data_IF_076138977873
#
_entry.id   IF_076138977873
#
_cell.length_a   1.000
_cell.length_b   1.000
_cell.length_c   1.000
_cell.angle_alpha   90.00
_cell.angle_beta   90.00
_cell.angle_gamma   90.00
#
_symmetry.space_group_name_H-M   'P 1'
#
loop_
_entity.id
_entity.type
_entity.pdbx_description
1 polymer ?
#
# COMPACT_ATOMS: atom_id res chain seq x y z
N UNK A 1 3.35 13.20 -24.36
CA UNK A 1 4.54 13.38 -23.72
C UNK A 1 3.67 14.68 -22.67
N UNK A 2 2.61 15.52 -23.29
CA UNK A 2 1.88 16.25 -22.43
C UNK A 2 0.49 15.77 -21.84
N UNK A 3 0.87 14.45 -22.42
CA UNK A 3 -0.78 13.59 -21.94
C UNK A 3 -0.69 13.29 -19.83
N UNK A 4 0.54 13.56 -19.31
CA UNK A 4 0.29 13.28 -17.49
C UNK A 4 0.20 14.23 -16.98
N UNK A 5 0.13 15.86 -17.15
CA UNK A 5 -0.29 17.39 -17.07
C UNK A 5 -1.61 17.46 -17.24
N UNK A 6 -2.03 16.55 -18.26
CA UNK A 6 -3.58 17.03 -18.45
C UNK A 6 -4.23 16.22 -17.70
N UNK A 7 -4.18 15.18 -16.98
CA UNK A 7 -4.75 14.38 -16.31
C UNK A 7 -5.52 15.14 -15.29
N UNK A 8 -6.65 15.20 -15.27
CA UNK A 8 -7.21 15.56 -13.34
C UNK A 8 -6.75 14.75 -12.58
N UNK A 9 -6.76 15.28 -11.03
CA UNK A 9 -6.20 14.29 -9.94
C UNK A 9 -7.75 13.97 -9.48
N UNK A 10 -7.38 12.49 -8.97
CA UNK A 10 -8.70 11.76 -8.42
C UNK A 10 -9.32 12.46 -7.23
N UNK A 11 -10.25 11.73 -7.05
CA UNK A 11 -10.52 12.16 -5.29
C UNK A 11 -9.43 11.57 -4.54
N UNK A 12 -9.02 10.33 -4.62
CA UNK A 12 -7.53 9.69 -4.18
C UNK A 12 -6.63 10.45 -4.28
N UNK A 13 -6.12 10.80 -5.27
CA UNK A 13 -5.08 12.09 -5.45
C UNK A 13 -5.06 13.00 -4.31
N UNK A 14 -6.31 13.38 -3.84
CA UNK A 14 -6.27 14.64 -2.99
C UNK A 14 -6.26 14.22 -1.31
N UNK A 15 -6.92 13.26 -1.25
CA UNK A 15 -6.80 12.01 0.03
C UNK A 15 -5.27 12.53 0.54
N UNK A 16 -5.23 12.43 2.01
CA UNK A 16 -3.59 12.87 2.39
C UNK A 16 -3.33 11.07 3.10
N UNK A 17 -3.23 10.51 2.23
CA UNK A 17 -2.99 8.99 2.31
C UNK A 17 -1.39 8.85 2.93
N UNK A 18 -1.02 8.31 3.73
CA UNK A 18 0.47 7.87 4.33
C UNK A 18 0.66 6.85 3.71
N UNK A 19 1.72 7.15 3.00
CA UNK A 19 2.44 6.06 1.68
C UNK A 19 3.96 6.08 2.32
N UNK A 20 4.88 5.01 2.35
CA UNK A 20 5.87 4.53 3.12
C UNK A 20 6.47 3.77 1.72
N UNK A 21 7.75 3.88 1.44
CA UNK A 21 8.52 4.11 0.43
C UNK A 21 10.08 3.02 0.92
N UNK A 22 10.71 2.28 0.19
CA UNK A 22 11.66 1.22 0.95
C UNK A 22 12.23 0.79 -0.04
N UNK A 23 13.74 0.97 0.33
CA UNK A 23 14.49 1.25 -1.33
C UNK A 23 16.15 1.58 -0.74
N UNK A 24 17.12 0.35 -0.59
CA UNK A 24 18.20 0.72 -0.17
C UNK A 24 19.10 1.90 -1.38
N UNK A 25 18.59 2.05 -2.15
CA UNK A 25 19.12 3.21 -3.11
C UNK A 25 18.52 4.81 -3.38
N UNK A 26 18.97 5.27 -2.68
CA UNK A 26 18.55 6.64 -2.38
C UNK A 26 18.00 7.47 -3.17
N UNK A 27 18.43 7.07 -5.08
CA UNK A 27 18.00 7.67 -6.31
C UNK A 27 16.86 7.21 -6.51
N UNK A 28 16.18 6.18 -6.31
CA UNK A 28 15.36 5.10 -6.14
C UNK A 28 13.98 6.19 -5.22
N UNK A 29 14.38 5.79 -4.29
CA UNK A 29 13.40 6.55 -3.64
C UNK A 29 13.27 8.05 -3.46
N UNK A 30 14.03 8.72 -3.76
CA UNK A 30 13.90 10.24 -4.87
C UNK A 30 13.02 10.14 -5.97
N UNK A 31 13.29 9.48 -6.84
CA UNK A 31 12.87 9.48 -8.40
C UNK A 31 11.19 8.94 -7.70
N UNK A 32 10.95 7.77 -7.23
CA UNK A 32 9.33 7.59 -6.43
C UNK A 32 8.73 8.79 -5.89
N UNK A 33 9.30 9.20 -4.70
CA UNK A 33 8.96 10.57 -4.29
C UNK A 33 8.41 11.65 -4.94
N UNK A 34 9.27 11.92 -6.25
CA UNK A 34 9.48 13.10 -6.96
C UNK A 34 7.78 12.90 -8.00
N UNK A 35 7.98 11.16 -8.63
CA UNK A 35 6.46 11.28 -9.12
C UNK A 35 5.20 11.02 -8.44
N UNK A 36 5.52 10.41 -6.94
CA UNK A 36 3.75 10.99 -6.31
C UNK A 36 3.60 12.40 -6.23
N UNK A 37 4.64 12.59 -5.43
CA UNK A 37 4.53 14.54 -4.86
C UNK A 37 4.45 15.52 -6.34
N UNK A 38 4.26 14.95 -7.13
CA UNK A 38 3.98 15.98 -8.64
C UNK A 38 2.54 15.62 -9.11
N UNK A 39 1.90 14.49 -8.52
CA UNK A 39 0.90 14.44 -9.04
C UNK A 39 -0.42 13.76 -7.94
N UNK A 40 0.11 14.16 -6.54
CA UNK A 40 -1.18 13.40 -5.58
C UNK A 40 -0.79 14.83 -4.25
N UNK A 41 -1.62 14.73 -3.20
CA UNK A 41 -0.93 15.32 -2.15
C UNK A 41 -0.59 14.38 -0.92
N UNK A 42 -0.38 13.27 -1.10
CA UNK A 42 -0.36 12.00 -0.03
C UNK A 42 1.03 12.11 0.38
N UNK A 43 1.32 11.80 1.86
CA UNK A 43 2.17 11.87 2.87
C UNK A 43 3.63 11.01 2.89
N UNK A 44 4.52 11.27 2.11
CA UNK A 44 5.53 10.14 1.69
C UNK A 44 6.60 9.84 2.72
N UNK A 45 6.76 9.19 3.44
CA UNK A 45 8.17 8.78 4.42
C UNK A 45 8.57 7.65 3.11
N UNK A 46 10.63 7.76 3.17
CA UNK A 46 11.02 7.00 2.73
C UNK A 46 11.84 6.50 3.62
N UNK A 47 12.78 5.32 3.23
CA UNK A 47 13.49 4.27 4.37
C UNK A 47 13.92 3.54 3.40
N UNK A 48 15.56 3.86 3.32
CA UNK A 48 17.07 3.21 2.81
C UNK A 48 17.05 1.99 3.43
N UNK A 49 16.98 1.95 5.12
CA UNK A 49 17.21 0.24 6.00
C UNK A 49 15.62 0.33 6.60
N UNK A 50 15.45 -1.35 5.92
CA UNK A 50 13.74 -1.93 6.27
C UNK A 50 13.48 -2.04 7.61
N UNK A 51 14.91 -2.33 8.62
CA UNK A 51 14.14 -1.78 10.06
C UNK A 51 13.54 -0.52 10.78
N UNK A 52 14.25 0.20 9.99
CA UNK A 52 13.61 1.63 10.21
C UNK A 52 12.43 1.61 9.64
N UNK A 53 12.14 1.60 8.43
CA UNK A 53 10.48 1.43 8.50
C UNK A 53 9.91 0.70 9.14
N UNK A 54 10.14 -0.66 9.89
CA UNK A 54 9.22 -1.76 10.79
C UNK A 54 9.58 -0.75 11.85
N UNK A 55 10.33 -0.34 12.16
CA UNK A 55 9.36 0.27 13.45
C UNK A 55 9.28 1.67 13.72
N UNK A 56 8.84 2.62 12.18
CA UNK A 56 8.10 3.60 12.15
C UNK A 56 6.82 3.05 11.71
N UNK A 57 6.44 1.59 11.05
CA UNK A 57 5.38 0.92 11.21
C UNK A 57 4.58 0.67 12.63
N UNK A 58 5.11 0.05 13.59
CA UNK A 58 4.70 0.00 14.58
C UNK A 58 4.22 1.00 15.69
N UNK A 59 4.60 1.90 15.00
CA UNK A 59 3.71 3.51 15.98
C UNK A 59 3.40 4.25 14.82
N UNK A 60 3.03 3.93 13.62
CA UNK A 60 2.35 5.23 12.80
C UNK A 60 1.71 3.70 11.57
N UNK A 61 0.26 4.38 11.55
CA UNK A 61 -0.49 3.63 10.46
C UNK A 61 0.03 4.03 9.09
N UNK A 62 0.33 3.10 7.95
CA UNK A 62 0.32 3.77 6.32
C UNK A 62 -0.76 3.14 5.63
N UNK A 63 -1.15 3.61 5.12
CA UNK A 63 -1.99 3.48 3.69
C UNK A 63 -1.28 2.63 2.87
N UNK A 64 -0.62 2.19 2.68
CA UNK A 64 0.57 2.01 0.93
C UNK A 64 1.66 1.71 2.08
N UNK A 65 2.37 1.03 1.55
CA UNK A 65 3.69 0.30 1.63
C UNK A 65 4.89 -0.11 0.33
N UNK A 66 5.35 0.54 -0.21
CA UNK A 66 6.20 0.29 -1.45
C UNK A 66 7.10 0.00 -1.55
N UNK A 67 7.74 -1.45 -1.51
CA UNK A 67 9.05 -1.82 -1.28
C UNK A 67 10.06 -2.29 -2.57
N UNK A 68 11.53 -2.18 -2.71
CA UNK A 68 11.88 -3.15 -3.59
C UNK A 68 12.11 -4.35 -2.56
N UNK A 69 12.57 -5.20 -4.02
CA UNK A 69 12.67 -6.90 -3.61
C UNK A 69 14.17 -7.33 -3.58
N UNK A 70 15.03 -6.02 -4.15
CA UNK A 70 16.27 -6.80 -3.46
C UNK A 70 17.20 -5.38 -2.71
N UNK A 71 17.23 -6.10 -1.20
CA UNK A 71 17.51 -4.99 -0.01
C UNK A 71 18.85 -6.15 0.54
N UNK A 72 19.99 -5.38 0.97
CA UNK A 72 20.61 -6.36 1.83
C UNK A 72 19.94 -6.58 2.66
N UNK A 73 20.45 -7.89 3.79
CA UNK A 73 19.90 -8.06 4.95
C UNK A 73 18.68 -8.60 4.92
N UNK A 74 16.97 -8.02 4.92
CA UNK A 74 16.00 -8.26 4.44
C UNK A 74 15.46 -7.89 2.83
N UNK A 75 15.04 -8.76 2.65
CA UNK A 75 14.60 -8.70 1.08
C UNK A 75 13.24 -7.94 1.33
N UNK A 76 12.70 -7.67 -0.25
CA UNK A 76 11.50 -6.68 -0.18
C UNK A 76 10.18 -7.72 0.23
N UNK A 77 10.00 -9.13 0.32
CA UNK A 77 9.32 -10.01 0.60
C UNK A 77 9.39 -10.23 1.95
N UNK A 78 10.31 -10.42 2.83
CA UNK A 78 10.33 -10.28 4.07
C UNK A 78 9.83 -9.48 5.01
N UNK A 79 10.39 -7.91 4.34
CA UNK A 79 9.80 -7.21 4.66
C UNK A 79 8.12 -6.79 4.89
N UNK A 80 7.84 -7.08 3.52
CA UNK A 80 6.07 -7.35 3.33
C UNK A 80 5.35 -8.00 4.22
N UNK A 81 6.44 -9.65 4.37
CA UNK A 81 5.37 -10.40 5.28
C UNK A 81 5.11 -9.75 6.99
N UNK A 82 6.59 -9.49 7.70
CA UNK A 82 6.57 -8.63 8.95
C UNK A 82 5.63 -7.86 8.78
N UNK A 83 5.39 -6.51 7.76
CA UNK A 83 4.32 -5.51 8.17
C UNK A 83 2.93 -6.10 7.68
N UNK A 84 2.49 -7.03 7.48
CA UNK A 84 1.68 -7.85 7.06
C UNK A 84 0.95 -8.18 8.63
N UNK A 85 1.79 -8.75 9.65
CA UNK A 85 1.50 -9.01 10.75
C UNK A 85 1.52 -7.95 11.66
N UNK A 86 1.71 -6.40 11.54
CA UNK A 86 1.71 -5.54 12.08
C UNK A 86 0.58 -4.32 11.60
N UNK A 87 0.50 -4.46 10.51
CA UNK A 87 -0.63 -3.53 9.58
C UNK A 87 -1.08 -4.62 8.44
N UNK A 88 -2.10 -5.65 8.98
CA UNK A 88 -2.76 -6.46 8.14
C UNK A 88 -3.46 -5.24 7.43
N UNK A 89 -3.95 -4.36 7.09
CA UNK A 89 -4.67 -3.51 6.19
C UNK A 89 -4.01 -2.54 5.53
N UNK A 90 -2.76 -2.59 5.60
CA UNK A 90 -1.72 -1.95 4.53
C UNK A 90 -1.44 -2.57 2.98
N UNK A 91 -1.96 -1.66 2.47
CA UNK A 91 -1.67 -2.59 1.25
C UNK A 91 -0.23 -1.86 0.69
N UNK A 92 -0.03 -3.43 0.23
CA UNK A 92 1.81 -4.04 -0.03
C UNK A 92 1.97 -4.28 -1.59
N UNK A 93 2.74 -3.37 -1.93
CA UNK A 93 3.42 -3.43 -3.18
C UNK A 93 5.14 -3.61 -3.66
N UNK A 94 4.99 -4.76 -4.39
CA UNK A 94 6.53 -5.31 -4.67
C UNK A 94 6.88 -4.40 -5.50
N UNK A 95 8.43 -3.51 -5.71
CA UNK A 95 8.96 -3.02 -6.89
C UNK A 95 10.29 -3.88 -7.26
N UNK A 96 10.32 -4.24 -8.42
CA UNK A 96 11.06 -5.16 -8.66
C UNK A 96 11.85 -5.22 -10.02
N UNK A 97 13.14 -5.08 -10.27
CA UNK A 97 13.59 -5.25 -11.54
C UNK A 97 13.63 -6.74 -11.86
N UNK A 98 13.59 -7.48 -11.17
CA UNK A 98 14.04 -9.24 -11.49
C UNK A 98 12.55 -9.53 -11.44
N UNK A 99 11.98 -10.40 -12.99
CA UNK A 99 10.90 -10.36 -12.77
C UNK A 99 10.61 -12.19 -12.92
N UNK A 100 10.96 -12.57 -11.60
CA UNK A 100 10.57 -14.31 -11.57
C UNK A 100 9.10 -14.27 -10.79
N UNK A 101 8.87 -15.38 -11.90
CA UNK A 101 7.28 -15.51 -11.50
C UNK A 101 7.17 -16.32 -10.09
N UNK A 102 8.15 -17.12 -9.73
CA UNK A 102 7.98 -18.05 -8.26
C UNK A 102 7.74 -16.82 -6.91
N UNK A 103 8.98 -15.57 -7.31
CA UNK A 103 8.90 -14.44 -6.29
C UNK A 103 7.99 -13.75 -6.11
N UNK A 104 7.50 -13.48 -7.78
CA UNK A 104 5.77 -12.80 -7.86
C UNK A 104 4.88 -13.47 -6.77
N UNK A 105 4.43 -14.86 -7.03
CA UNK A 105 3.75 -15.55 -6.37
C UNK A 105 3.81 -15.90 -5.02
N UNK A 106 5.28 -15.66 -4.77
CA UNK A 106 5.30 -15.80 -3.24
C UNK A 106 5.54 -14.47 -2.37
N UNK A 107 5.31 -13.11 -3.17
CA UNK A 107 4.80 -12.22 -2.72
C UNK A 107 3.41 -12.20 -2.26
N UNK A 108 2.89 -12.66 -3.24
CA UNK A 108 0.84 -12.45 -3.37
C UNK A 108 0.65 -13.62 -2.51
N UNK A 109 0.78 -14.48 -2.09
CA UNK A 109 0.71 -15.60 -1.94
C UNK A 109 1.03 -15.45 -0.22
N UNK A 110 2.14 -15.82 -0.04
CA UNK A 110 3.05 -15.60 1.28
C UNK A 110 2.92 -14.12 2.33
N UNK A 111 3.17 -13.09 1.33
CA UNK A 111 3.29 -11.53 2.01
C UNK A 111 1.81 -10.44 2.12
N UNK A 112 1.16 -11.56 1.05
CA UNK A 112 -0.61 -10.57 0.83
C UNK A 112 0.10 -9.30 -0.06
N UNK A 113 0.90 -9.41 -1.04
CA UNK A 113 1.34 -8.19 -1.82
C UNK A 113 -0.26 -7.64 -3.08
N UNK A 114 -0.47 -6.59 -2.96
CA UNK A 114 -1.59 -6.38 -3.55
C UNK A 114 -1.36 -6.88 -4.86
N UNK A 115 -0.12 -5.63 -5.23
CA UNK A 115 0.57 -5.93 -6.71
C UNK A 115 2.27 -5.80 -6.43
N UNK A 116 2.85 -6.26 -7.79
CA UNK A 116 4.03 -6.41 -8.33
C UNK A 116 3.87 -5.00 -9.26
N UNK A 117 5.33 -3.87 -9.52
CA UNK A 117 5.62 -2.91 -10.14
C UNK A 117 7.21 -3.61 -10.69
N UNK A 118 7.21 -3.46 -12.16
CA UNK A 118 8.41 -3.88 -12.57
C UNK A 118 9.55 -2.74 -12.36
N UNK A 119 10.64 -2.78 -12.66
CA UNK A 119 11.75 -2.02 -12.25
C UNK A 119 12.27 -1.91 -14.09
N UNK A 120 12.73 -0.55 -15.14
CA UNK A 120 11.74 0.89 -15.00
C UNK A 120 10.67 0.68 -14.60
N UNK A 121 10.04 1.91 -13.99
CA UNK A 121 8.59 1.60 -14.15
C UNK A 121 7.96 3.05 -14.94
N UNK A 122 6.71 2.71 -15.40
CA UNK A 122 5.78 4.06 -15.86
C UNK A 122 5.24 4.93 -15.05
N UNK A 123 5.73 6.21 -14.65
CA UNK A 123 4.93 6.85 -14.33
C UNK A 123 3.64 7.03 -13.96
N UNK A 124 2.86 6.44 -15.15
CA UNK A 124 0.99 6.73 -14.65
C UNK A 124 0.69 5.12 -14.28
N UNK A 125 1.28 4.23 -14.55
CA UNK A 125 1.09 3.03 -14.30
C UNK A 125 1.39 2.72 -12.53
N UNK A 126 2.39 3.05 -12.36
CA UNK A 126 2.74 3.40 -10.47
C UNK A 126 1.64 3.88 -10.05
N UNK A 127 1.49 5.01 -10.63
CA UNK A 127 0.26 6.04 -9.76
C UNK A 127 -1.31 5.22 -9.94
N UNK A 128 -1.27 4.57 -10.82
CA UNK A 128 -2.92 3.53 -11.38
C UNK A 128 -2.89 2.43 -10.38
N UNK A 129 -1.54 2.47 -10.23
CA UNK A 129 -1.58 0.82 -9.28
C UNK A 129 -1.45 1.14 -7.51
N UNK A 130 -0.92 2.15 -7.16
CA UNK A 130 -1.06 2.62 -6.04
C UNK A 130 -2.43 2.98 -5.52
N UNK A 131 -2.99 3.74 -6.31
CA UNK A 131 -4.28 4.48 -6.44
C UNK A 131 -5.44 3.13 -6.52
N UNK A 132 -5.65 1.96 -7.31
CA UNK A 132 -6.13 1.40 -7.22
C UNK A 132 -6.04 0.51 -5.95
N UNK A 133 -5.29 0.25 -5.29
CA UNK A 133 -4.71 -0.62 -3.92
C UNK A 133 -5.36 0.30 -2.87
N UNK A 134 -5.31 1.68 -2.82
CA UNK A 134 -5.83 2.76 -1.72
C UNK A 134 -7.06 2.24 -2.07
N UNK A 135 -7.70 2.40 -3.12
CA UNK A 135 -9.36 2.47 -3.18
C UNK A 135 -9.65 1.00 -2.40
N UNK A 136 -8.78 -0.09 -2.88
CA UNK A 136 -9.36 -1.39 -2.67
C UNK A 136 -9.08 -1.25 -0.94
N UNK A 137 -8.06 -0.91 -0.53
CA UNK A 137 -8.61 -0.86 0.94
C UNK A 137 -9.58 -0.30 1.65
N UNK A 138 -9.69 0.77 1.36
CA UNK A 138 -10.90 1.66 1.75
C UNK A 138 -12.36 0.93 1.51
N UNK A 139 -12.35 0.55 0.21
CA UNK A 139 -13.42 -0.70 0.36
C UNK A 139 -13.81 -1.85 1.41
N UNK A 140 -12.31 -2.27 1.78
CA UNK A 140 -12.59 -3.59 2.49
C UNK A 140 -12.67 -2.74 3.77
N UNK A 141 -12.07 -1.46 4.15
CA UNK A 141 -12.45 -1.21 5.77
C UNK A 141 -13.95 -1.15 5.75
N UNK A 142 -14.57 0.31 4.94
CA UNK A 142 -15.58 0.68 4.78
C UNK A 142 -16.76 -1.05 4.45
N UNK A 143 -16.20 -1.96 3.82
CA UNK A 143 -17.22 -2.85 4.11
C UNK A 143 -17.50 -3.72 5.39
N UNK A 144 -15.96 -3.74 6.11
CA UNK A 144 -15.77 -4.41 7.67
C UNK A 144 -16.92 -3.27 8.76
N UNK A 145 -16.92 -1.99 8.47
CA UNK A 145 -17.33 -0.95 9.31
C UNK A 145 -19.10 -1.39 9.14
N UNK A 146 -19.27 -1.41 7.91
CA UNK A 146 -20.43 -1.91 7.22
C UNK A 146 -21.43 -3.23 7.89
N UNK A 147 -20.47 -3.82 8.19
CA UNK A 147 -20.18 -5.69 8.28
C UNK A 147 -20.69 -5.56 9.95
N UNK A 148 -20.02 -4.82 11.11
CA UNK A 148 -20.01 -4.45 12.24
C UNK A 148 -21.44 -3.51 12.62
N UNK A 149 -21.88 -2.76 12.09
CA UNK A 149 -23.14 -1.87 12.37
C UNK A 149 -24.07 -2.77 12.01
N UNK A 150 -23.89 -3.65 11.21
CA UNK A 150 -25.49 -4.88 10.61
C UNK A 150 -25.30 -5.82 11.97
N UNK A 151 -24.12 -5.98 12.67
CA UNK A 151 -24.04 -7.27 13.39
C UNK A 151 -25.36 -6.46 15.49
N UNK A 152 -24.79 -5.36 15.47
CA UNK A 152 -24.66 -4.61 16.28
C UNK A 152 -26.37 -4.24 16.70
N UNK A 153 -27.00 -3.81 14.89
CA UNK A 153 -28.49 -3.24 14.94
C UNK A 153 -28.77 -5.18 15.06
N UNK A 154 -28.71 -5.92 15.06
CA UNK A 154 -29.07 -7.18 14.55
C UNK A 154 -29.53 -7.37 16.56
N UNK A 155 -27.99 -7.30 16.60
CA UNK A 155 -27.90 -7.17 18.88
C UNK A 155 -29.22 -6.52 19.09
N UNK A 156 -29.15 -5.61 18.95
CA UNK A 156 -30.32 -4.28 19.78
C UNK A 156 -31.41 -4.38 19.72
N UNK A 157 -31.36 -5.09 18.02
CA UNK A 157 -32.88 -5.61 18.02
C UNK A 157 -33.92 -6.68 18.76
N UNK A 158 -32.24 -7.79 18.72
CA UNK A 158 -32.88 -8.98 19.80
C UNK A 158 -32.81 -8.79 21.03
N UNK A 159 -32.56 -7.91 21.32
CA UNK A 159 -32.60 -7.05 22.93
C UNK A 159 -33.89 -6.64 22.95
N UNK A 160 -34.32 -6.29 22.16
CA UNK A 160 -35.43 -5.61 22.43
C UNK A 160 -37.12 -6.12 21.69
N UNK A 161 -36.54 -7.65 21.60
CA UNK A 161 -37.66 -8.76 21.39
C UNK A 161 -38.06 -8.80 19.80
N UNK A 162 -37.31 -8.24 18.68
CA UNK A 162 -37.43 -8.41 17.72
C UNK A 162 -36.28 -9.37 16.79
N UNK A 163 -36.72 -10.80 16.86
CA UNK A 163 -36.45 -11.58 16.12
C UNK A 163 -36.51 -11.75 14.44
N UNK A 164 -35.42 -12.09 14.05
CA UNK A 164 -35.41 -12.21 12.96
C UNK A 164 -35.33 -13.45 12.29
#
# INVERSE_FOLDING_TARGET
MMSHCARMATDEDRDMYQVMLVDDEDYILKALKRTINAYTDWDVETYQDPREALRRARTTVFDAVITDYMMPEINGLELLQELRDIQPDTIRILLTGVIDIETVMSAINKAGAFRFIPKPWDDEQLLDNIREGLKFRDILLENRILAETVREQKKTLRSLGYES
#
